data_IF_310469756271
#
_entry.id   IF_310469756271
#
_cell.length_a   1.000
_cell.length_b   1.000
_cell.length_c   1.000
_cell.angle_alpha   90.00
_cell.angle_beta   90.00
_cell.angle_gamma   90.00
#
_symmetry.space_group_name_H-M   'P 1'
#
loop_
_entity.id
_entity.type
_entity.pdbx_description
1 polymer ?
#
# COMPACT_ATOMS: atom_id res chain seq x y z
N UNK A 1 -23.84 -1.87 -50.03
CA UNK A 1 -23.95 -0.87 -50.49
C UNK A 1 -22.70 0.16 -49.94
N UNK A 2 -21.60 0.39 -50.64
CA UNK A 2 -20.76 1.52 -51.32
C UNK A 2 -20.51 2.85 -50.11
N UNK A 3 -19.91 3.14 -50.24
CA UNK A 3 -18.88 3.90 -50.39
C UNK A 3 -19.08 5.59 -50.55
N UNK A 4 -18.12 5.96 -49.56
CA UNK A 4 -17.83 7.31 -50.11
C UNK A 4 -16.68 7.99 -49.43
N UNK A 5 -15.55 7.95 -49.83
CA UNK A 5 -14.05 8.17 -49.78
C UNK A 5 -14.39 9.60 -50.01
N UNK A 6 -13.73 10.65 -49.32
CA UNK A 6 -13.55 12.10 -49.16
C UNK A 6 -11.89 12.76 -48.72
N UNK A 7 -11.48 12.84 -49.76
CA UNK A 7 -10.22 13.31 -50.07
C UNK A 7 -10.12 14.77 -49.79
N UNK A 8 -9.80 15.63 -49.02
CA UNK A 8 -9.24 17.05 -49.03
C UNK A 8 -8.05 17.20 -49.42
N UNK A 9 -7.31 17.63 -50.04
CA UNK A 9 -6.16 17.85 -50.43
C UNK A 9 -5.65 19.34 -50.23
N UNK A 10 -4.39 19.32 -49.88
CA UNK A 10 -3.51 20.76 -49.82
C UNK A 10 -3.55 22.43 -49.18
N UNK A 11 -2.75 22.74 -48.74
CA UNK A 11 -2.35 24.10 -48.88
C UNK A 11 -1.02 24.31 -48.46
N UNK A 12 -0.03 23.80 -48.74
CA UNK A 12 1.40 24.29 -48.36
C UNK A 12 1.66 25.92 -49.00
N UNK A 13 1.52 26.78 -47.54
CA UNK A 13 2.47 27.86 -47.57
C UNK A 13 3.68 27.85 -47.00
N UNK A 14 4.49 28.23 -47.95
CA UNK A 14 5.58 28.55 -47.38
C UNK A 14 5.61 29.94 -47.13
N UNK A 15 6.47 30.06 -45.62
CA UNK A 15 7.10 31.39 -45.27
C UNK A 15 8.39 31.27 -44.62
N UNK A 16 9.48 31.43 -45.48
CA UNK A 16 10.82 31.74 -44.80
C UNK A 16 11.01 33.21 -44.22
N UNK A 17 11.05 33.55 -43.31
CA UNK A 17 12.04 34.47 -43.29
C UNK A 17 12.54 34.09 -41.46
N UNK A 18 13.47 34.38 -41.08
CA UNK A 18 13.90 35.06 -39.58
C UNK A 18 13.56 34.85 -38.69
N UNK A 19 14.11 33.90 -37.77
CA UNK A 19 14.95 34.73 -36.59
C UNK A 19 15.75 34.00 -36.32
N UNK A 20 16.98 34.16 -36.09
CA UNK A 20 18.39 33.02 -35.26
C UNK A 20 18.64 33.40 -34.14
N UNK A 21 17.64 34.22 -33.16
CA UNK A 21 17.52 34.82 -32.09
C UNK A 21 16.91 33.99 -30.90
N UNK A 22 15.46 32.81 -31.82
CA UNK A 22 14.46 32.35 -30.17
C UNK A 22 14.93 30.87 -29.93
N UNK A 23 16.05 30.20 -30.87
CA UNK A 23 16.48 29.16 -30.39
C UNK A 23 17.83 28.87 -29.19
N UNK A 24 17.97 30.53 -29.04
CA UNK A 24 19.20 30.52 -27.98
C UNK A 24 18.06 30.25 -26.17
N UNK A 25 17.16 30.89 -26.38
CA UNK A 25 16.02 30.80 -25.17
C UNK A 25 15.22 29.36 -24.57
N UNK A 26 15.42 28.59 -25.82
CA UNK A 26 14.55 27.47 -25.58
C UNK A 26 15.34 26.26 -25.26
N UNK A 27 16.89 26.41 -26.05
CA UNK A 27 17.71 25.13 -25.86
C UNK A 27 18.60 25.35 -24.03
N UNK A 28 18.55 26.73 -23.50
CA UNK A 28 18.36 26.83 -22.34
C UNK A 28 17.60 26.28 -21.36
N UNK A 29 16.08 26.70 -21.33
CA UNK A 29 14.90 26.07 -20.73
C UNK A 29 15.01 24.50 -20.97
N UNK A 30 15.02 23.99 -22.30
CA UNK A 30 15.48 22.63 -21.89
C UNK A 30 16.59 22.16 -21.27
N UNK A 31 17.75 22.65 -21.18
CA UNK A 31 19.13 22.32 -20.16
C UNK A 31 18.23 22.10 -19.11
N UNK A 32 18.03 23.17 -18.68
CA UNK A 32 17.58 23.53 -16.71
C UNK A 32 16.42 22.32 -16.92
N UNK A 33 15.61 22.11 -17.67
CA UNK A 33 14.51 21.11 -17.45
C UNK A 33 15.03 19.35 -17.28
N UNK A 34 15.93 19.28 -18.32
CA UNK A 34 17.17 17.75 -17.92
C UNK A 34 17.70 18.25 -16.73
N UNK A 35 18.28 19.51 -16.21
CA UNK A 35 19.27 19.42 -14.56
C UNK A 35 18.23 19.26 -14.18
N UNK A 36 17.39 20.00 -13.76
CA UNK A 36 16.07 19.85 -12.57
C UNK A 36 15.33 18.27 -13.00
N UNK A 37 15.25 17.19 -13.77
CA UNK A 37 14.95 15.98 -14.08
C UNK A 37 16.27 15.30 -13.34
N UNK A 38 16.92 15.59 -14.26
CA UNK A 38 18.26 14.75 -13.66
C UNK A 38 18.58 15.01 -12.07
N UNK A 39 18.13 16.33 -11.04
CA UNK A 39 18.55 15.90 -10.00
C UNK A 39 17.21 15.71 -9.20
N UNK A 40 15.83 15.74 -10.14
CA UNK A 40 15.24 14.49 -9.25
C UNK A 40 15.10 12.64 -9.37
N UNK A 41 15.94 12.22 -10.35
CA UNK A 41 16.03 11.26 -10.92
C UNK A 41 17.34 11.09 -9.42
N UNK A 42 18.50 11.81 -9.16
CA UNK A 42 19.52 11.39 -8.43
C UNK A 42 19.55 11.94 -7.17
N UNK A 43 18.20 12.60 -6.62
CA UNK A 43 17.43 12.41 -5.46
C UNK A 43 17.08 11.38 -5.01
N UNK A 44 15.99 10.48 -6.00
CA UNK A 44 15.39 9.38 -6.13
C UNK A 44 16.33 8.16 -5.74
N UNK A 45 17.50 8.12 -6.07
CA UNK A 45 18.74 7.52 -6.57
C UNK A 45 19.45 7.49 -5.23
N UNK A 46 19.50 8.33 -4.27
CA UNK A 46 20.21 8.08 -3.04
C UNK A 46 19.23 7.79 -1.75
N UNK A 47 18.08 7.03 -2.10
CA UNK A 47 17.40 6.51 -0.99
C UNK A 47 18.09 5.43 -0.24
N UNK A 48 18.45 5.36 0.77
CA UNK A 48 18.72 4.54 1.89
C UNK A 48 19.27 3.11 1.21
N UNK A 49 20.21 2.65 0.97
CA UNK A 49 20.76 0.72 0.85
C UNK A 49 20.13 0.50 1.72
N UNK A 50 18.79 -0.18 1.85
CA UNK A 50 18.17 -1.22 2.44
C UNK A 50 19.27 -2.55 2.44
N UNK A 51 19.27 -3.08 3.23
CA UNK A 51 19.60 -4.75 3.03
C UNK A 51 19.06 -5.05 3.50
N UNK A 52 17.80 -5.90 2.47
CA UNK A 52 16.94 -7.14 2.70
C UNK A 52 17.52 -7.83 3.99
N UNK A 53 16.65 -8.52 5.03
CA UNK A 53 16.81 -9.28 5.87
C UNK A 53 17.21 -10.30 5.44
N UNK A 54 18.38 -11.35 5.98
CA UNK A 54 19.30 -12.52 5.51
C UNK A 54 17.61 -13.26 5.78
N UNK A 55 17.79 -14.61 4.89
CA UNK A 55 16.52 -15.44 4.75
C UNK A 55 16.21 -16.53 6.14
N UNK A 56 15.45 -16.52 6.58
CA UNK A 56 15.71 -17.60 8.22
C UNK A 56 16.66 -17.11 9.31
N UNK A 57 17.08 -15.65 9.09
CA UNK A 57 17.80 -15.18 10.50
C UNK A 57 17.23 -13.96 11.14
N UNK A 58 16.48 -13.00 10.21
CA UNK A 58 15.77 -11.90 11.03
C UNK A 58 14.44 -11.83 10.17
N UNK A 59 13.71 -11.67 11.44
CA UNK A 59 12.22 -11.45 11.57
C UNK A 59 12.02 -10.19 11.75
N UNK A 60 10.96 -8.79 11.32
CA UNK A 60 10.22 -7.88 11.66
C UNK A 60 9.28 -8.43 12.57
N UNK A 61 9.46 -7.86 14.03
CA UNK A 61 8.28 -7.92 14.84
C UNK A 61 6.90 -6.91 14.44
N UNK A 62 5.90 -7.49 14.77
CA UNK A 62 4.88 -7.35 13.81
C UNK A 62 4.62 -5.49 15.14
N UNK A 63 5.03 -5.80 15.97
CA UNK A 63 4.67 -4.62 17.04
C UNK A 63 6.04 -3.03 16.38
N UNK A 64 6.50 -3.62 15.45
CA UNK A 64 7.25 -2.85 14.92
C UNK A 64 7.05 -2.34 13.46
N UNK A 65 6.62 -3.53 12.97
CA UNK A 65 5.74 -3.04 11.66
C UNK A 65 4.55 -2.56 11.55
N UNK A 66 3.84 -2.60 12.13
CA UNK A 66 2.55 -2.22 12.39
C UNK A 66 2.37 -0.85 13.41
N UNK A 67 2.24 -0.01 12.80
CA UNK A 67 1.49 1.20 13.46
C UNK A 67 -0.26 1.45 13.95
N UNK A 68 -0.44 0.78 15.21
CA UNK A 68 -1.55 0.20 15.45
C UNK A 68 -2.42 1.35 15.65
N UNK A 69 -2.29 2.48 16.48
CA UNK A 69 -2.85 3.79 16.55
C UNK A 69 -3.40 4.26 15.12
N UNK A 70 -2.36 3.93 14.17
CA UNK A 70 -3.05 4.72 12.87
C UNK A 70 -4.40 3.36 12.23
N UNK A 71 -3.97 2.22 12.48
CA UNK A 71 -4.81 1.15 12.22
C UNK A 71 -6.17 1.41 12.60
N UNK A 72 -6.27 1.98 14.36
CA UNK A 72 -7.34 1.91 14.97
C UNK A 72 -8.06 3.16 14.25
N UNK A 73 -7.40 4.03 14.08
CA UNK A 73 -8.03 5.34 13.58
C UNK A 73 -8.66 4.91 12.33
N UNK A 74 -7.82 4.73 11.29
CA UNK A 74 -8.46 4.24 10.19
C UNK A 74 -9.33 3.36 10.05
N UNK A 75 -9.26 2.54 10.60
CA UNK A 75 -10.29 1.30 10.59
C UNK A 75 -11.42 1.96 11.29
N UNK A 76 -11.81 3.00 12.46
CA UNK A 76 -12.67 3.09 13.01
C UNK A 76 -13.06 2.32 14.34
N UNK A 77 -12.31 1.58 14.44
CA UNK A 77 -12.53 0.97 15.35
C UNK A 77 -11.82 1.50 17.09
N UNK A 78 -13.04 1.14 17.49
CA UNK A 78 -13.49 1.72 18.89
C UNK A 78 -12.47 1.35 20.46
N UNK A 79 -13.04 -0.48 20.23
CA UNK A 79 -12.06 -0.80 20.74
C UNK A 79 -10.28 -1.06 20.52
N UNK A 80 -9.66 -0.78 21.37
CA UNK A 80 -8.08 -1.36 21.03
C UNK A 80 -8.27 -2.69 20.42
N UNK A 81 -7.06 -2.50 19.17
CA UNK A 81 -6.85 -3.58 18.15
C UNK A 81 -5.88 -4.49 18.92
N UNK A 82 -5.85 -5.82 18.32
CA UNK A 82 -4.89 -6.53 18.88
C UNK A 82 -4.13 -7.09 17.10
N UNK A 83 -2.78 -7.28 17.90
CA UNK A 83 -1.72 -7.37 16.99
C UNK A 83 -1.14 -8.74 16.79
N UNK A 84 -1.02 -9.59 16.31
CA UNK A 84 -0.78 -11.16 16.09
C UNK A 84 -0.20 -11.78 15.09
N UNK A 85 1.53 -12.09 15.69
CA UNK A 85 1.98 -13.13 14.37
C UNK A 85 1.46 -14.34 14.05
N UNK A 86 1.06 -14.23 12.34
CA UNK A 86 0.66 -14.87 11.70
C UNK A 86 1.84 -15.53 10.61
N UNK A 87 2.65 -15.57 10.76
CA UNK A 87 4.04 -15.75 9.97
C UNK A 87 4.26 -17.41 9.51
N UNK A 88 3.72 -17.56 10.99
CA UNK A 88 3.36 -19.47 10.53
C UNK A 88 3.00 -19.68 9.28
N UNK A 89 2.39 -19.20 8.76
CA UNK A 89 1.39 -19.58 7.57
C UNK A 89 1.61 -18.86 6.19
N UNK A 90 2.85 -18.11 6.25
CA UNK A 90 3.47 -17.28 5.70
C UNK A 90 4.91 -17.11 5.66
N UNK A 91 5.83 -18.51 5.69
CA UNK A 91 7.33 -18.53 5.95
C UNK A 91 8.42 -17.80 5.07
N UNK A 92 7.84 -17.51 4.23
CA UNK A 92 8.73 -16.20 3.39
C UNK A 92 8.44 -15.16 3.45
N UNK A 93 7.82 -14.50 3.95
CA UNK A 93 7.75 -13.21 4.47
C UNK A 93 8.48 -12.60 5.59
N UNK A 94 8.81 -11.70 5.72
CA UNK A 94 10.01 -10.90 6.66
C UNK A 94 9.38 -10.73 8.09
N UNK A 95 7.92 -10.50 7.52
CA UNK A 95 6.65 -10.18 8.47
C UNK A 95 5.26 -10.43 8.06
N UNK A 96 4.23 -11.51 9.05
CA UNK A 96 3.16 -11.52 8.79
C UNK A 96 1.79 -11.10 9.73
N UNK A 97 1.41 -9.91 10.10
CA UNK A 97 0.39 -9.64 10.95
C UNK A 97 -0.88 -9.67 10.60
N UNK A 98 -1.41 -10.30 11.52
CA UNK A 98 -2.92 -9.99 11.48
C UNK A 98 -3.77 -9.35 12.26
N UNK A 99 -4.36 -8.12 12.22
CA UNK A 99 -5.15 -6.90 13.28
C UNK A 99 -6.75 -7.72 13.53
N UNK A 100 -6.38 -8.27 14.75
CA UNK A 100 -7.87 -8.47 15.02
C UNK A 100 -8.68 -7.78 16.30
N UNK A 101 -9.96 -7.24 15.84
CA UNK A 101 -10.54 -6.63 16.51
C UNK A 101 -10.67 -6.64 17.98
N UNK A 102 -10.39 -5.60 18.65
CA UNK A 102 -11.06 -6.02 20.07
C UNK A 102 -12.30 -5.87 21.01
N UNK A 103 -12.30 -5.80 21.98
CA UNK A 103 -13.62 -5.96 22.41
C UNK A 103 -14.13 -7.51 22.92
N UNK A 104 -15.23 -7.44 23.81
CA UNK A 104 -15.69 -8.68 24.05
C UNK A 104 -16.37 -9.36 23.22
N UNK A 105 -16.26 -10.57 22.98
CA UNK A 105 -16.96 -11.26 21.94
C UNK A 105 -18.00 -11.79 22.40
N UNK A 106 -19.58 -11.29 21.78
CA UNK A 106 -20.80 -11.84 21.92
C UNK A 106 -20.93 -13.25 22.24
N UNK A 107 -21.88 -13.87 23.19
CA UNK A 107 -22.36 -14.82 23.66
C UNK A 107 -22.95 -16.16 22.63
N UNK A 108 -23.05 -17.12 22.19
CA UNK A 108 -23.28 -17.82 21.40
C UNK A 108 -25.43 -17.41 21.23
N UNK A 109 -25.79 -16.67 22.33
CA UNK A 109 -27.45 -16.55 22.18
C UNK A 109 -27.26 -15.20 21.20
N UNK A 110 -26.48 -14.50 21.49
CA UNK A 110 -26.27 -12.70 21.13
C UNK A 110 -25.74 -12.97 19.63
N UNK A 111 -24.83 -14.07 19.35
CA UNK A 111 -24.19 -14.62 18.02
C UNK A 111 -25.84 -14.89 17.16
N UNK A 112 -26.53 -15.57 17.53
CA UNK A 112 -27.90 -16.16 17.19
C UNK A 112 -28.66 -15.05 16.70
N UNK A 113 -28.94 -14.67 17.77
CA UNK A 113 -29.84 -13.24 17.36
C UNK A 113 -29.66 -12.20 16.52
N UNK A 114 -28.01 -11.50 16.24
CA UNK A 114 -27.55 -10.71 15.17
C UNK A 114 -27.67 -11.67 13.76
N UNK A 115 -27.15 -12.86 14.15
CA UNK A 115 -27.64 -13.62 12.08
C UNK A 115 -29.01 -13.79 12.39
N UNK A 116 -30.33 -13.26 12.62
CA UNK A 116 -31.30 -13.75 12.88
C UNK A 116 -32.07 -12.36 12.34
N UNK A 117 -31.01 -11.37 12.79
CA UNK A 117 -31.61 -10.08 12.60
C UNK A 117 -30.60 -9.74 11.32
N UNK A 118 -30.07 -10.01 10.79
CA UNK A 118 -28.90 -9.53 9.86
C UNK A 118 -28.74 -10.51 8.96
N UNK A 119 -29.24 -11.55 8.82
CA UNK A 119 -28.77 -12.37 7.90
C UNK A 119 -27.10 -12.88 7.83
N UNK A 120 -26.75 -12.50 8.56
CA UNK A 120 -25.19 -12.91 8.54
C UNK A 120 -24.52 -12.45 9.45
N UNK A 121 -23.45 -13.19 10.08
CA UNK A 121 -22.39 -12.00 11.19
C UNK A 121 -21.26 -11.72 10.44
N UNK A 122 -20.68 -10.52 10.86
CA UNK A 122 -19.97 -9.68 10.60
C UNK A 122 -18.76 -9.45 11.14
N UNK A 123 -17.50 -9.34 11.22
CA UNK A 123 -16.49 -9.42 12.02
C UNK A 123 -16.76 -9.18 13.42
N UNK A 124 -16.45 -9.83 13.96
CA UNK A 124 -16.29 -9.73 15.51
C UNK A 124 -15.20 -9.80 16.55
N UNK A 125 -15.10 -9.04 17.56
CA UNK A 125 -14.62 -9.04 18.35
C UNK A 125 -14.09 -10.26 18.64
N UNK A 126 -12.48 -10.46 18.68
CA UNK A 126 -11.74 -11.59 19.06
C UNK A 126 -11.79 -11.84 16.81
N UNK A 127 -12.36 -11.89 15.98
CA UNK A 127 -11.73 -12.08 14.43
C UNK A 127 -10.74 -11.23 14.36
N UNK A 128 -10.19 -11.83 12.93
CA UNK A 128 -8.86 -10.61 12.13
C UNK A 128 -10.12 -9.79 11.47
N UNK A 129 -9.40 -8.65 11.14
CA UNK A 129 -10.00 -7.86 10.04
C UNK A 129 -9.07 -7.61 8.94
N UNK A 130 -8.01 -7.77 9.51
CA UNK A 130 -7.19 -7.61 8.04
C UNK A 130 -5.75 -8.70 8.68
N UNK A 131 -4.65 -8.76 7.50
CA UNK A 131 -3.44 -9.45 7.41
C UNK A 131 -2.52 -8.62 6.44
N UNK A 132 -1.71 -8.09 6.98
CA UNK A 132 -0.51 -6.98 6.60
C UNK A 132 0.92 -8.24 6.55
N UNK A 133 1.52 -8.78 5.58
CA UNK A 133 2.24 -9.19 5.22
C UNK A 133 3.79 -8.39 4.17
N UNK A 134 4.58 -8.43 4.70
CA UNK A 134 5.50 -8.02 4.06
C UNK A 134 6.89 -8.44 3.86
N UNK A 135 7.19 -9.13 2.22
CA UNK A 135 8.16 -9.91 1.91
C UNK A 135 9.30 -8.70 1.68
N UNK A 136 10.44 -9.55 2.33
CA UNK A 136 11.34 -8.36 2.19
C UNK A 136 12.72 -8.56 2.36
N UNK A 137 12.95 -10.63 1.78
CA UNK A 137 13.56 -11.17 1.92
C UNK A 137 15.26 -11.04 0.91
N UNK A 138 14.40 -10.27 -0.55
CA UNK A 138 15.10 -9.63 -1.39
C UNK A 138 14.80 -8.42 -1.61
N UNK A 139 15.80 -7.68 -2.27
CA UNK A 139 15.26 -6.27 -2.69
C UNK A 139 14.32 -6.89 -3.94
N UNK A 140 13.28 -6.35 -4.11
CA UNK A 140 12.26 -6.65 -5.03
C UNK A 140 12.19 -5.34 -6.21
N UNK A 141 11.91 -6.22 -7.54
CA UNK A 141 12.24 -5.49 -8.71
C UNK A 141 10.70 -5.07 -9.06
N UNK A 142 10.31 -3.47 -9.65
CA UNK A 142 8.93 -2.85 -9.35
C UNK A 142 8.39 -3.33 -10.67
N UNK A 143 9.68 -3.05 -12.01
CA UNK A 143 8.78 -4.36 -12.82
C UNK A 143 8.70 -5.49 -12.84
N UNK A 144 9.37 -6.70 -12.16
CA UNK A 144 9.29 -7.75 -12.47
C UNK A 144 7.46 -7.89 -11.57
N UNK A 145 7.48 -7.65 -10.46
CA UNK A 145 6.39 -7.23 -9.58
C UNK A 145 5.17 -7.25 -10.64
N UNK A 146 5.12 -5.84 -11.34
CA UNK A 146 3.51 -6.21 -11.93
C UNK A 146 4.14 -6.93 -13.14
N UNK A 147 5.15 -7.60 -13.79
CA UNK A 147 5.01 -8.91 -14.27
C UNK A 147 4.26 -9.90 -13.58
N UNK A 148 4.65 -10.37 -12.43
CA UNK A 148 4.10 -11.20 -11.12
C UNK A 148 2.21 -10.84 -11.52
N UNK A 149 1.94 -9.60 -11.88
CA UNK A 149 0.90 -9.24 -11.49
C UNK A 149 -0.53 -9.28 -12.67
N UNK A 150 0.10 -9.63 -13.74
CA UNK A 150 0.25 -9.54 -14.72
C UNK A 150 -0.21 -11.42 -15.48
N UNK A 151 0.82 -11.91 -14.77
CA UNK A 151 1.22 -13.60 -15.04
C UNK A 151 -0.15 -14.36 -13.68
N UNK A 152 -0.49 -13.65 -12.61
CA UNK A 152 -1.58 -14.03 -12.21
C UNK A 152 -3.19 -13.69 -12.62
N UNK A 153 -3.09 -12.37 -13.55
CA UNK A 153 -4.43 -12.02 -14.07
C UNK A 153 -4.84 -11.44 -12.77
N UNK A 154 -4.14 -10.62 -11.83
CA UNK A 154 -4.37 -9.22 -11.25
C UNK A 154 -5.36 -8.31 -11.90
N UNK A 155 -5.92 -7.34 -11.12
CA UNK A 155 -5.93 -6.10 -11.69
C UNK A 155 -5.84 -5.25 -11.45
N UNK A 156 -4.70 -4.32 -12.19
CA UNK A 156 -3.89 -3.19 -11.49
C UNK A 156 -4.65 -2.48 -10.67
N UNK A 157 -4.34 -1.68 -9.71
CA UNK A 157 -4.99 -0.87 -8.94
C UNK A 157 -4.34 0.72 -8.40
N UNK A 158 -4.00 1.42 -9.51
CA UNK A 158 -3.30 2.98 -9.58
C UNK A 158 -3.47 3.80 -8.58
N UNK A 159 -5.19 3.26 -7.68
CA UNK A 159 -5.21 4.05 -6.57
C UNK A 159 -4.68 3.83 -5.52
N UNK A 160 -3.61 2.59 -5.77
CA UNK A 160 -2.98 2.28 -4.50
C UNK A 160 -1.20 2.73 -4.76
N UNK A 161 -1.11 3.08 -6.03
CA UNK A 161 0.43 3.69 -6.79
C UNK A 161 0.51 2.54 -7.83
N UNK A 162 1.43 3.26 -8.88
CA UNK A 162 1.97 2.61 -10.24
C UNK A 162 2.36 0.76 -9.69
N UNK A 163 2.90 0.47 -8.99
CA UNK A 163 2.92 -1.01 -8.91
C UNK A 163 2.38 -1.33 -7.93
N UNK A 164 0.86 -1.46 -8.10
CA UNK A 164 0.08 -2.22 -7.14
C UNK A 164 -0.90 -2.94 -7.74
N UNK A 165 -1.29 -3.79 -7.25
CA UNK A 165 -2.58 -5.05 -8.44
C UNK A 165 -3.50 -5.65 -7.26
N UNK A 166 -4.35 -5.61 -7.27
CA UNK A 166 -5.12 -6.83 -6.85
C UNK A 166 -6.16 -7.62 -7.26
N UNK A 167 -5.86 -8.86 -6.68
CA UNK A 167 -6.59 -10.70 -7.14
C UNK A 167 -8.28 -10.66 -6.16
N UNK A 168 -8.58 -11.19 -6.87
CA UNK A 168 -10.02 -11.39 -6.82
C UNK A 168 -10.63 -12.68 -6.13
N UNK A 169 -10.98 -12.93 -4.81
CA UNK A 169 -10.55 -14.52 -4.44
C UNK A 169 -12.20 -14.58 -2.98
N UNK A 170 -12.65 -15.81 -4.19
CA UNK A 170 -14.19 -16.06 -4.06
C UNK A 170 -14.01 -16.49 -2.10
N UNK A 171 -14.54 -15.58 -1.16
CA UNK A 171 -14.69 -16.09 0.39
C UNK A 171 -16.42 -16.64 0.45
N UNK A 172 -16.61 -17.81 0.04
CA UNK A 172 -18.53 -17.96 0.17
C UNK A 172 -18.93 -17.41 -0.93
N UNK A 173 -19.79 -16.89 -0.59
CA UNK A 173 -20.83 -15.49 -1.96
C UNK A 173 -20.34 -14.22 -2.33
N UNK A 174 -19.13 -14.19 -1.69
CA UNK A 174 -18.76 -12.93 -1.98
C UNK A 174 -17.50 -12.96 -2.31
N UNK A 175 -16.77 -11.41 -2.98
CA UNK A 175 -15.50 -11.45 -3.88
C UNK A 175 -14.56 -10.47 -3.03
N UNK A 176 -13.55 -11.15 -2.50
CA UNK A 176 -12.72 -10.21 -1.90
C UNK A 176 -11.61 -9.93 -2.21
N UNK A 177 -11.28 -8.68 -2.05
CA UNK A 177 -9.89 -8.31 -2.43
C UNK A 177 -8.77 -8.72 -1.49
N UNK A 178 -7.40 -8.96 -2.36
CA UNK A 178 -5.62 -9.36 -1.44
C UNK A 178 -5.24 -7.97 -2.81
N UNK A 179 -5.46 -7.14 -2.01
CA UNK A 179 -4.04 -6.20 -2.27
C UNK A 179 -2.75 -6.55 -2.10
N UNK A 180 -1.81 -5.95 -3.12
CA UNK A 180 -0.36 -6.21 -3.48
C UNK A 180 0.66 -4.58 -3.33
N UNK A 181 1.22 -4.36 -3.25
CA UNK A 181 2.20 -3.43 -3.75
C UNK A 181 3.41 -3.33 -3.76
N UNK A 182 4.07 -3.24 -4.45
CA UNK A 182 5.69 -2.56 -4.29
C UNK A 182 5.75 -1.36 -3.46
N UNK A 183 6.19 -1.32 -2.77
CA UNK A 183 6.50 -0.48 -1.38
C UNK A 183 8.37 0.38 -2.05
N UNK A 184 8.25 1.25 -2.88
CA UNK A 184 9.27 2.12 -3.21
C UNK A 184 10.61 2.53 -1.92
N UNK A 185 9.98 2.57 -0.92
CA UNK A 185 10.98 3.02 -0.10
C UNK A 185 11.97 1.93 0.81
N UNK A 186 11.35 1.04 0.87
CA UNK A 186 11.32 0.05 1.52
C UNK A 186 12.07 -1.09 0.52
N UNK A 187 11.68 -1.40 -0.77
CA UNK A 187 11.93 -2.44 -1.55
C UNK A 187 10.88 -3.49 -1.65
N UNK A 188 10.01 -3.42 -0.95
CA UNK A 188 9.62 -5.04 0.02
C UNK A 188 8.47 -5.04 -1.21
N UNK A 189 7.55 -5.87 -1.21
CA UNK A 189 6.25 -6.56 -1.69
C UNK A 189 5.61 -6.09 -0.16
N UNK A 190 4.37 -5.50 -0.13
CA UNK A 190 3.36 -5.31 1.08
C UNK A 190 2.29 -6.24 -0.06
N UNK A 191 1.30 -7.59 1.11
CA UNK A 191 0.25 -8.03 0.46
C UNK A 191 -0.17 -7.29 1.85
N UNK A 192 -1.45 -7.29 1.33
CA UNK A 192 -2.96 -7.17 2.69
C UNK A 192 -4.31 -7.67 2.12
N UNK A 193 -4.54 -9.01 3.03
CA UNK A 193 -5.62 -9.53 2.88
C UNK A 193 -7.01 -9.38 3.99
N UNK A 194 -7.88 -9.62 4.05
CA UNK A 194 -8.88 -9.50 4.68
C UNK A 194 -8.85 -10.53 5.90
N UNK A 195 -9.08 -11.21 6.66
CA UNK A 195 -9.51 -12.30 7.61
C UNK A 195 -10.33 -12.76 7.36
N UNK A 196 -10.74 -14.34 7.97
CA UNK A 196 -11.50 -15.44 7.45
C UNK A 196 -13.09 -15.06 7.10
N UNK A 197 -13.39 -13.83 8.34
CA UNK A 197 -14.93 -13.20 8.52
C UNK A 197 -15.08 -11.98 7.78
N UNK A 198 -13.92 -11.61 7.41
CA UNK A 198 -13.89 -10.22 6.55
C UNK A 198 -14.10 -9.71 5.14
N UNK A 199 -14.94 -9.87 4.86
CA UNK A 199 -15.68 -9.61 3.39
C UNK A 199 -15.87 -8.39 3.05
N UNK A 200 -15.45 -7.13 3.81
CA UNK A 200 -15.85 -5.52 3.36
C UNK A 200 -14.04 -5.35 2.80
N UNK A 201 -14.67 -5.27 1.53
CA UNK A 201 -13.19 -4.78 0.60
C UNK A 201 -12.83 -3.02 0.86
N UNK A 202 -14.00 -2.63 1.45
CA UNK A 202 -13.73 -1.19 1.87
C UNK A 202 -13.15 -1.17 2.87
N UNK A 203 -13.46 -1.91 4.04
CA UNK A 203 -11.64 -2.10 5.27
C UNK A 203 -11.30 -2.95 4.56
N UNK A 204 -10.80 -3.94 4.13
CA UNK A 204 -9.37 -3.89 3.53
C UNK A 204 -8.64 -3.26 2.91
N UNK A 205 -9.55 -2.38 2.35
CA UNK A 205 -8.76 -1.68 1.50
C UNK A 205 -8.33 -0.29 2.60
N UNK A 206 -8.76 -0.09 3.10
CA UNK A 206 -8.43 0.96 4.43
C UNK A 206 -7.41 0.42 5.02
N UNK A 207 -7.12 -1.00 5.49
CA UNK A 207 -5.76 -1.81 5.66
C UNK A 207 -4.88 -1.26 4.88
N UNK A 208 -5.05 -1.69 3.24
CA UNK A 208 -3.81 -1.39 2.26
C UNK A 208 -3.27 0.11 2.75
N UNK A 209 -3.88 1.06 2.42
CA UNK A 209 -3.82 2.21 2.07
C UNK A 209 -2.91 2.58 3.51
N UNK A 210 -3.34 2.46 4.83
CA UNK A 210 -2.85 2.44 6.03
C UNK A 210 -1.37 2.34 6.27
N UNK A 211 -1.16 0.27 5.69
CA UNK A 211 -0.37 -0.20 5.49
C UNK A 211 0.66 0.82 4.36
N UNK A 212 0.54 0.90 3.23
CA UNK A 212 1.05 1.52 2.57
C UNK A 212 1.33 3.42 3.33
N UNK A 213 0.40 3.90 4.00
CA UNK A 213 1.37 5.17 4.31
C UNK A 213 2.33 4.80 5.96
N UNK A 214 1.80 4.01 6.38
CA UNK A 214 2.95 3.88 7.43
C UNK A 214 3.99 2.67 7.57
N UNK A 215 3.91 1.95 6.78
CA UNK A 215 5.34 1.11 6.31
C UNK A 215 6.14 1.50 6.27
N UNK A 216 7.72 1.81 7.06
CA UNK A 216 8.90 3.15 6.13
C UNK A 216 9.69 1.73 6.39
N UNK A 217 11.05 2.66 6.10
CA UNK A 217 12.23 1.36 5.92
C UNK A 217 12.49 1.89 7.50
N UNK A 218 12.62 2.31 8.47
CA UNK A 218 13.23 2.15 9.80
C UNK A 218 12.03 0.97 10.98
N UNK A 219 10.52 0.71 10.01
CA UNK A 219 10.03 -0.05 10.69
C UNK A 219 10.62 -1.58 10.11
N UNK A 220 10.80 -1.66 8.62
CA UNK A 220 11.47 -3.10 8.30
C UNK A 220 12.71 -3.01 8.79
N UNK A 221 13.77 -2.78 8.98
CA UNK A 221 14.81 -2.75 9.43
C UNK A 221 15.31 -3.09 11.28
N UNK A 222 16.00 -4.80 11.04
CA UNK A 222 15.74 -5.05 12.36
C UNK A 222 16.91 -4.12 13.26
N UNK A 223 16.60 -4.12 14.00
CA UNK A 223 17.50 -3.26 15.37
C UNK A 223 16.75 -1.41 15.98
N UNK A 224 16.21 -1.27 14.29
CA UNK A 224 15.27 0.06 14.31
C UNK A 224 14.80 -0.31 15.49
N UNK A 225 14.74 0.25 16.49
CA UNK A 225 14.07 0.95 18.12
C UNK A 225 13.00 1.89 17.30
N UNK A 226 11.60 1.95 17.75
CA UNK A 226 10.57 2.94 17.38
C UNK A 226 11.35 3.56 17.71
N UNK A 227 10.87 5.05 16.93
CA UNK A 227 10.94 6.31 17.53
C UNK A 227 10.34 6.79 18.60
N UNK A 228 10.58 7.34 19.87
CA UNK A 228 9.61 7.92 20.89
C UNK A 228 8.14 8.32 20.07
N UNK A 229 7.23 8.11 19.75
CA UNK A 229 5.74 8.85 19.61
C UNK A 229 5.86 10.14 20.87
N UNK A 230 5.96 11.01 19.72
CA UNK A 230 6.21 12.39 20.32
C UNK A 230 4.56 12.57 20.98
N UNK A 231 4.59 11.84 22.52
CA UNK A 231 3.02 12.47 23.04
C UNK A 231 3.11 13.33 23.76
N UNK A 232 2.26 13.97 23.20
CA UNK A 232 2.05 15.52 22.94
C UNK A 232 1.72 15.93 24.28
N UNK A 233 3.18 16.70 24.89
CA UNK A 233 3.53 17.20 26.25
C UNK A 233 2.28 18.47 26.43
N UNK A 234 1.14 18.21 26.85
CA UNK A 234 0.17 19.18 27.56
C UNK A 234 1.04 19.61 28.06
N UNK A 235 1.20 21.06 28.24
CA UNK A 235 1.43 21.74 29.10
C UNK A 235 0.62 22.35 29.95
N UNK A 236 0.69 21.80 31.36
CA UNK A 236 -0.05 21.86 32.63
C UNK A 236 -0.06 23.32 33.07
N UNK A 237 -0.36 24.53 32.20
CA UNK A 237 -0.37 26.04 33.17
C UNK A 237 -1.19 25.83 34.32
N UNK A 238 -0.64 25.94 35.57
CA UNK A 238 -1.34 25.99 36.59
C UNK A 238 -1.06 27.36 37.06
N UNK A 239 -1.88 28.43 36.73
CA UNK A 239 -1.74 29.81 36.93
C UNK A 239 -2.38 29.53 38.37
N UNK A 240 -1.52 30.05 39.49
CA UNK A 240 -1.56 30.71 40.45
C UNK A 240 -2.80 31.50 40.54
#
# INVERSE_FOLDING_TARGET
>A
MRARIANVVLAAATLAACSKSENAGAEEARKEAEAEQKAKEAAGQAAVKIKPPVPGQQTVPCETLIDLPKFQEALGEVEPLVVKDTRKGEPEAASSCGLVRGGKRPTEAEQKAILKKEGRLGVMPGDELCNVTAYCWTIEDPERFKTKCQQRKDMDDESMGTYACKQVVAVGADDVFVFRFFDADTKCIIQVKGGPSAVDNEMIRKCAVTARDTITPERITPGASPAPSEAGSAASDSAN
#
